data_IF_889165621131
#
_entry.id   IF_889165621131
#
_cell.length_a   1.000
_cell.length_b   1.000
_cell.length_c   1.000
_cell.angle_alpha   90.00
_cell.angle_beta   90.00
_cell.angle_gamma   90.00
#
_symmetry.space_group_name_H-M   'P 1'
#
loop_
_entity.id
_entity.type
_entity.pdbx_description
1 polymer ?
#
# COMPACT_ATOMS: atom_id res chain seq x y z
N UNK A 1 -15.98 -3.30 6.02
CA UNK A 1 -14.33 -2.40 6.38
C UNK A 1 -14.64 -1.73 4.77
N UNK A 2 -14.72 -0.93 4.43
CA UNK A 2 -14.89 -0.03 3.16
C UNK A 2 -13.62 1.16 3.29
N UNK A 3 -12.90 1.00 2.16
CA UNK A 3 -11.61 2.21 2.30
C UNK A 3 -12.33 3.54 1.46
N UNK A 4 -12.14 4.34 2.55
CA UNK A 4 -12.61 5.63 2.17
C UNK A 4 -11.66 6.57 1.69
N UNK A 5 -10.59 6.56 1.90
CA UNK A 5 -10.01 7.59 1.77
C UNK A 5 -8.20 6.78 0.81
N UNK A 6 -7.50 7.10 0.01
CA UNK A 6 -6.14 6.67 0.00
C UNK A 6 -5.06 7.94 -0.42
N UNK A 7 -4.28 8.19 0.05
CA UNK A 7 -3.14 9.09 0.00
C UNK A 7 -2.50 8.88 -0.33
N UNK A 8 -1.76 8.63 -1.94
CA UNK A 8 -0.24 8.38 -1.86
C UNK A 8 0.84 9.42 -2.32
N UNK A 9 1.98 9.12 -1.90
CA UNK A 9 3.05 9.66 -1.86
C UNK A 9 4.29 9.17 -2.38
N UNK A 10 4.03 9.59 -4.09
CA UNK A 10 5.54 8.99 -5.29
C UNK A 10 6.97 9.14 -4.36
N UNK A 11 7.13 8.45 -5.17
CA UNK A 11 8.64 7.69 -4.70
C UNK A 11 9.26 7.66 -6.00
N UNK A 12 10.29 8.10 -6.20
CA UNK A 12 11.24 7.82 -8.05
C UNK A 12 12.73 7.03 -7.20
N UNK A 13 11.81 5.48 -6.92
CA UNK A 13 12.84 5.12 -6.86
C UNK A 13 12.94 3.36 -7.37
N UNK A 14 13.79 2.64 -7.91
CA UNK A 14 14.07 1.59 -9.04
C UNK A 14 12.83 0.16 -8.24
N UNK A 15 12.67 -0.03 -7.26
CA UNK A 15 11.24 -1.08 -6.35
C UNK A 15 10.80 -0.18 -5.48
N UNK A 16 10.90 0.68 -4.95
CA UNK A 16 9.28 1.34 -3.97
C UNK A 16 8.90 2.60 -4.77
N UNK A 17 7.80 2.41 -5.10
CA UNK A 17 7.30 3.50 -6.16
C UNK A 17 6.58 4.59 -5.66
N UNK A 18 5.96 3.91 -4.37
CA UNK A 18 5.06 4.97 -3.51
C UNK A 18 5.31 4.44 -2.27
N UNK A 19 4.31 5.46 -0.88
CA UNK A 19 3.88 5.21 0.16
C UNK A 19 2.63 5.40 -0.01
N UNK A 20 1.94 4.79 0.80
CA UNK A 20 0.20 5.19 0.68
C UNK A 20 -0.31 4.83 2.40
N UNK A 21 -1.30 5.57 2.72
CA UNK A 21 -2.13 5.69 3.94
C UNK A 21 -3.37 5.30 3.29
N UNK A 22 -3.94 4.64 3.95
CA UNK A 22 -5.38 4.55 4.04
C UNK A 22 -5.94 4.86 4.88
N UNK A 23 -7.57 4.67 4.47
CA UNK A 23 -8.97 5.49 5.65
C UNK A 23 -9.57 4.24 5.49
N UNK A 24 -10.50 3.67 6.28
CA UNK A 24 -11.41 3.40 6.47
C UNK A 24 -12.40 3.65 7.04
N UNK A 25 -13.69 3.59 6.85
CA UNK A 25 -15.14 4.00 7.15
C UNK A 25 -14.86 5.60 7.83
N UNK A 26 -14.15 6.52 7.41
CA UNK A 26 -13.73 7.60 7.63
C UNK A 26 -13.13 7.68 8.91
N UNK A 27 -13.22 6.49 9.63
CA UNK A 27 -12.54 6.30 11.32
C UNK A 27 -11.41 5.91 11.25
N UNK A 28 -10.69 5.38 10.75
CA UNK A 28 -9.69 4.15 11.25
C UNK A 28 -8.21 4.24 9.80
N UNK A 29 -7.42 5.06 10.20
CA UNK A 29 -5.93 5.11 9.33
C UNK A 29 -4.99 4.30 9.41
N UNK A 30 -4.72 3.41 8.12
CA UNK A 30 -3.79 2.79 8.39
C UNK A 30 -2.02 3.75 7.59
N UNK A 31 -0.89 3.65 8.41
CA UNK A 31 -0.08 4.60 7.50
C UNK A 31 1.04 3.64 7.04
N UNK A 32 2.09 4.14 6.07
CA UNK A 32 2.98 3.45 5.63
C UNK A 32 3.06 1.98 4.84
N UNK A 33 1.91 1.73 4.22
CA UNK A 33 1.93 1.20 2.97
C UNK A 33 2.89 1.17 1.56
N UNK A 34 3.45 -0.09 0.99
CA UNK A 34 4.67 0.57 0.16
C UNK A 34 3.85 -0.15 -1.34
N UNK A 35 4.08 1.01 -2.21
CA UNK A 35 3.67 0.17 -4.00
C UNK A 35 5.17 -0.01 -4.24
N UNK A 36 5.30 -1.78 -4.13
CA UNK A 36 6.35 -2.11 -5.06
C UNK A 36 6.19 -2.40 -6.25
N UNK A 37 7.35 -2.06 -7.27
CA UNK A 37 7.40 -2.75 -8.18
C UNK A 37 8.58 -3.94 -8.44
N UNK A 38 7.09 -4.96 -8.66
CA UNK A 38 7.87 -6.86 -8.60
C UNK A 38 8.27 -7.42 -10.27
N UNK A 39 8.98 -7.91 -9.95
CA UNK A 39 8.99 -9.00 -11.36
C UNK A 39 7.72 -9.22 -12.40
N UNK A 40 6.58 -9.67 -10.76
CA UNK A 40 4.99 -9.44 -11.56
C UNK A 40 4.46 -8.13 -12.00
N UNK A 41 4.90 -7.26 -11.79
CA UNK A 41 4.45 -5.98 -11.86
C UNK A 41 4.39 -5.85 -10.61
N UNK A 42 3.39 -4.32 -10.11
CA UNK A 42 3.35 -3.59 -8.79
C UNK A 42 1.93 -4.43 -7.90
N UNK A 43 3.10 -4.26 -6.77
CA UNK A 43 2.13 -5.10 -5.72
C UNK A 43 1.84 -3.82 -4.30
N UNK A 44 1.53 -4.22 -3.65
CA UNK A 44 1.31 -3.27 -2.19
C UNK A 44 1.64 -4.27 -0.90
N UNK A 45 2.74 -3.62 -0.21
CA UNK A 45 3.22 -4.34 0.79
C UNK A 45 2.14 -3.63 1.98
N UNK A 46 2.17 -4.11 3.11
CA UNK A 46 1.49 -3.70 4.19
C UNK A 46 2.83 -3.06 4.83
N UNK A 47 2.57 -2.43 6.26
CA UNK A 47 3.26 -2.13 7.33
C UNK A 47 3.98 -2.95 7.74
N UNK A 48 5.23 -3.13 8.19
CA UNK A 48 6.67 -4.25 8.36
C UNK A 48 7.53 -3.89 9.20
N UNK A 49 8.18 -4.30 9.78
CA UNK A 49 9.06 -4.11 11.28
C UNK A 49 10.17 -5.27 10.36
N UNK A 50 11.17 -4.98 10.58
CA UNK A 50 12.48 -5.88 10.49
C UNK A 50 12.99 -6.57 12.33
N UNK A 51 12.74 -7.83 11.96
CA UNK A 51 13.64 -8.01 12.72
C UNK A 51 14.69 -8.58 13.02
N UNK A 52 15.43 -8.57 14.63
CA UNK A 52 17.15 -8.96 14.59
C UNK A 52 17.22 -9.90 13.95
N UNK A 53 16.79 -10.77 13.26
CA UNK A 53 17.51 -11.92 12.61
C UNK A 53 17.62 -11.53 10.63
N UNK A 54 16.78 -10.07 10.56
CA UNK A 54 17.09 -9.58 9.08
C UNK A 54 15.32 -10.08 8.59
N UNK A 55 15.05 -10.88 9.14
CA UNK A 55 13.27 -11.28 8.27
C UNK A 55 12.18 -9.79 8.94
N UNK A 56 11.65 -9.81 7.56
CA UNK A 56 10.65 -8.71 7.94
C UNK A 56 9.12 -9.67 8.30
N UNK A 57 8.35 -8.83 9.45
CA UNK A 57 7.30 -9.15 9.62
C UNK A 57 6.29 -8.29 9.63
N UNK A 58 4.95 -8.48 9.05
CA UNK A 58 4.34 -7.48 8.66
C UNK A 58 3.85 -6.90 10.33
N UNK A 59 3.41 -5.42 10.47
CA UNK A 59 3.09 -5.11 12.07
C UNK A 59 1.35 -4.84 11.66
N UNK A 60 1.02 -4.78 10.38
CA UNK A 60 -0.83 -4.85 10.11
C UNK A 60 -0.56 -5.36 8.71
N UNK A 61 -1.69 -6.37 8.83
CA UNK A 61 -1.96 -7.29 7.62
C UNK A 61 -3.65 -7.50 7.97
N UNK A 62 -4.19 -7.98 6.56
CA UNK A 62 -5.68 -8.17 6.58
C UNK A 62 -5.57 -9.81 6.96
N UNK A 63 -6.37 -10.39 7.61
CA UNK A 63 -6.80 -11.94 7.39
C UNK A 63 -7.78 -12.03 6.59
N UNK A 64 -8.37 -11.65 5.44
CA UNK A 64 -8.97 -12.26 4.72
C UNK A 64 -8.58 -11.77 3.60
N UNK A 65 -8.88 -12.73 2.40
CA UNK A 65 -8.53 -12.63 0.94
C UNK A 65 -9.13 -11.21 0.23
N UNK A 66 -10.20 -11.37 0.71
CA UNK A 66 -11.18 -9.90 0.31
C UNK A 66 -10.87 -8.74 0.56
N UNK A 67 -10.56 -8.61 1.76
CA UNK A 67 -10.13 -7.24 2.56
C UNK A 67 -8.95 -7.14 1.85
N UNK A 68 -8.08 -7.97 1.39
CA UNK A 68 -6.46 -7.80 1.19
C UNK A 68 -6.79 -7.39 -0.64
N UNK A 69 -7.42 -8.05 -1.29
CA UNK A 69 -7.76 -7.62 -2.87
C UNK A 69 -8.39 -6.13 -2.81
N UNK A 70 -9.32 -5.74 -1.97
CA UNK A 70 -9.90 -4.58 -1.69
C UNK A 70 -9.05 -3.32 -1.18
N UNK A 71 -8.48 -4.14 -0.47
CA UNK A 71 -6.90 -2.79 -0.07
C UNK A 71 -6.21 -2.41 -1.31
N UNK A 72 -5.61 -3.64 -2.23
CA UNK A 72 -5.25 -3.31 -3.25
C UNK A 72 -5.48 -2.83 -4.19
N UNK A 73 -6.65 -3.61 -4.70
CA UNK A 73 -7.48 -2.45 -5.78
C UNK A 73 -7.45 -0.95 -5.89
N UNK A 74 -7.91 -0.70 -4.42
CA UNK A 74 -7.66 0.82 -4.30
C UNK A 74 -6.27 1.46 -4.29
N UNK A 75 -5.59 1.04 -3.39
CA UNK A 75 -4.54 1.41 -3.85
C UNK A 75 -3.83 1.42 -4.86
N UNK A 76 -3.74 0.25 -5.54
CA UNK A 76 -3.26 0.61 -6.74
C UNK A 76 -3.61 1.77 -7.89
N UNK A 77 -5.31 1.70 -7.36
CA UNK A 77 -5.88 2.91 -8.45
C UNK A 77 -5.81 3.68 -8.05
N UNK A 78 -5.69 4.36 -6.72
CA UNK A 78 -5.02 6.05 -6.81
C UNK A 78 -4.29 5.98 -6.93
N UNK A 79 -2.91 4.68 -6.60
CA UNK A 79 -1.46 4.86 -7.44
C UNK A 79 -1.12 5.49 -9.01
N UNK A 80 -2.45 4.84 -9.58
CA UNK A 80 -2.25 5.21 -11.09
C UNK A 80 -2.74 6.42 -11.23
N UNK A 81 -3.70 6.74 -10.26
CA UNK A 81 -3.99 8.57 -10.58
C UNK A 81 -3.39 9.18 -10.58
N UNK A 82 -2.67 8.65 -9.63
CA UNK A 82 -1.65 9.65 -9.05
C UNK A 82 -0.92 10.12 -9.90
N UNK A 83 0.42 8.90 -10.56
CA UNK A 83 0.88 9.15 -11.47
C UNK A 83 0.34 9.63 -12.77
N UNK A 84 -0.39 9.55 -13.11
CA UNK A 84 -1.39 10.31 -14.45
C UNK A 84 -1.07 11.69 -14.51
N UNK A 85 -1.76 12.05 -13.09
CA UNK A 85 -1.49 13.56 -12.90
C UNK A 85 -0.47 14.20 -12.77
N UNK A 86 0.91 13.40 -12.91
CA UNK A 86 2.10 14.67 -12.79
C UNK A 86 2.29 13.85 -14.29
N UNK A 87 1.86 13.63 -15.16
CA UNK A 87 2.25 14.33 -16.50
C UNK A 87 1.72 15.03 -17.52
#
# INVERSE_FOLDING_TARGET
MQVTEVRITLRDEPKLKAFANITFDDSFVIRGLKIINGQKGFFVSMPSRKRTDGSFHDIVHPVSVDLRKHIEDKVLEAFERKTKEKI
#
